data_IF_945338844576
#
_entry.id   IF_945338844576
#
_cell.length_a   1.000
_cell.length_b   1.000
_cell.length_c   1.000
_cell.angle_alpha   90.00
_cell.angle_beta   90.00
_cell.angle_gamma   90.00
#
_symmetry.space_group_name_H-M   'P 1'
#
loop_
_entity.id
_entity.type
_entity.pdbx_description
1 polymer ?
#
# COMPACT_ATOMS: atom_id res chain seq x y z
N UNK A 1 6.63 3.18 -21.60
CA UNK A 1 6.29 1.01 -21.49
C UNK A 1 5.00 1.45 -21.94
N UNK A 2 4.37 0.59 -22.59
CA UNK A 2 3.33 0.49 -23.19
C UNK A 2 2.43 -0.25 -22.02
N UNK A 3 1.17 0.71 -21.73
CA UNK A 3 0.43 -0.06 -21.19
C UNK A 3 -0.55 -0.98 -21.54
N UNK A 4 0.25 -2.12 -21.76
CA UNK A 4 -0.85 -3.62 -22.39
C UNK A 4 -2.15 -4.03 -21.81
N UNK A 5 -2.37 -3.58 -20.51
CA UNK A 5 -3.91 -3.57 -20.23
C UNK A 5 -4.29 -2.77 -19.69
N UNK A 6 -4.52 -1.64 -20.13
CA UNK A 6 -5.36 -0.47 -20.37
C UNK A 6 -6.59 -0.68 -21.62
N UNK A 7 -7.64 -0.28 -21.76
CA UNK A 7 -8.47 -0.33 -22.57
C UNK A 7 -8.06 1.01 -22.75
N UNK A 8 -8.74 0.48 -24.55
CA UNK A 8 -8.45 2.06 -25.44
C UNK A 8 -9.80 2.44 -25.50
N UNK A 9 -9.84 4.09 -25.38
CA UNK A 9 -11.01 4.78 -25.31
C UNK A 9 -12.17 4.79 -24.42
N UNK A 10 -11.70 4.03 -23.22
CA UNK A 10 -12.63 4.21 -22.28
C UNK A 10 -11.89 4.60 -20.99
N UNK A 11 -12.60 5.37 -19.97
CA UNK A 11 -12.70 5.80 -18.75
C UNK A 11 -12.45 7.27 -18.85
N UNK A 12 -12.79 7.68 -17.69
CA UNK A 12 -12.89 9.40 -17.86
C UNK A 12 -11.59 9.88 -17.37
N UNK A 13 -10.44 9.58 -18.56
CA UNK A 13 -8.83 9.76 -18.05
C UNK A 13 -9.11 11.26 -19.11
N UNK A 14 -7.69 12.06 -18.49
CA UNK A 14 -7.24 13.07 -19.91
C UNK A 14 -5.88 12.43 -20.40
N UNK A 15 -5.99 11.55 -21.43
CA UNK A 15 -4.97 10.96 -22.02
C UNK A 15 -3.83 12.14 -22.96
N UNK A 16 -4.13 13.29 -22.47
CA UNK A 16 -3.28 14.13 -23.51
C UNK A 16 -2.09 14.17 -22.05
N UNK A 17 -2.19 14.23 -20.79
CA UNK A 17 -1.79 14.44 -19.79
C UNK A 17 -1.00 12.93 -19.41
N UNK A 18 0.02 12.71 -19.70
CA UNK A 18 0.85 11.71 -18.81
C UNK A 18 1.74 11.88 -17.50
N UNK A 19 1.31 11.24 -16.60
CA UNK A 19 1.79 11.32 -15.31
C UNK A 19 2.71 10.21 -15.08
N UNK A 20 4.40 10.47 -14.52
CA UNK A 20 5.17 9.74 -14.37
C UNK A 20 5.11 9.48 -12.83
N UNK A 21 5.22 7.76 -12.54
CA UNK A 21 5.70 7.92 -11.06
C UNK A 21 6.46 6.54 -10.82
N UNK A 22 6.56 6.71 -9.72
CA UNK A 22 7.40 4.92 -9.39
C UNK A 22 6.37 4.23 -8.26
N UNK A 23 6.68 2.56 -8.65
CA UNK A 23 6.52 1.66 -7.99
C UNK A 23 7.34 0.75 -7.32
N UNK A 24 7.63 0.31 -6.43
CA UNK A 24 9.29 -0.21 -5.45
C UNK A 24 9.99 -0.24 -6.51
N UNK A 25 10.49 1.05 -6.78
CA UNK A 25 11.46 1.22 -7.13
C UNK A 25 11.59 1.57 -8.79
N UNK A 26 10.76 1.54 -9.12
CA UNK A 26 10.73 1.05 -11.57
C UNK A 26 9.51 2.02 -11.46
N UNK A 27 10.19 2.73 -12.47
CA UNK A 27 8.79 3.94 -13.33
C UNK A 27 8.17 3.38 -14.34
N UNK A 28 6.73 4.00 -13.72
CA UNK A 28 5.65 3.53 -14.51
C UNK A 28 5.14 4.84 -15.02
N UNK A 29 4.33 4.81 -16.13
CA UNK A 29 3.19 5.71 -16.45
C UNK A 29 1.74 5.66 -16.73
N UNK A 30 1.16 6.76 -16.14
CA UNK A 30 -0.27 6.89 -16.39
C UNK A 30 -1.08 8.21 -16.67
N UNK A 31 -2.35 8.46 -17.01
CA UNK A 31 -2.63 9.73 -17.21
C UNK A 31 -3.82 10.27 -15.99
N UNK A 32 -3.56 11.71 -16.60
CA UNK A 32 -4.47 12.35 -15.30
C UNK A 32 -5.95 11.59 -15.33
N UNK A 33 -6.15 11.74 -14.15
CA UNK A 33 -7.56 10.67 -13.62
C UNK A 33 -7.74 9.58 -13.22
N UNK A 34 -6.30 9.12 -13.56
CA UNK A 34 -5.91 7.95 -12.94
C UNK A 34 -6.12 7.55 -11.25
N UNK A 35 -6.23 6.17 -10.80
CA UNK A 35 -5.96 6.61 -9.34
C UNK A 35 -4.40 5.28 -9.45
N UNK A 36 -3.28 5.71 -8.54
CA UNK A 36 -2.81 4.61 -8.00
C UNK A 36 -2.90 2.73 -8.65
N UNK A 37 -3.94 2.79 -8.60
CA UNK A 37 -4.57 1.33 -8.86
C UNK A 37 -4.47 1.62 -9.93
N UNK A 38 -5.25 1.81 -10.63
CA UNK A 38 -5.83 1.56 -12.16
C UNK A 38 -4.37 1.79 -13.19
N UNK A 39 -4.05 2.96 -12.83
CA UNK A 39 -2.15 2.90 -13.15
C UNK A 39 -1.31 1.72 -13.26
N UNK A 40 -1.05 1.17 -12.14
CA UNK A 40 -0.48 -0.18 -11.60
C UNK A 40 -1.30 -1.02 -12.75
N UNK A 41 -2.83 -1.42 -12.23
CA UNK A 41 -3.10 -2.39 -13.17
C UNK A 41 -3.35 -2.30 -15.01
N UNK A 42 -2.73 -0.93 -15.01
CA UNK A 42 -2.31 -0.91 -16.79
C UNK A 42 -1.60 -1.13 -17.46
N UNK A 43 -0.06 -0.99 -16.26
CA UNK A 43 1.23 -1.25 -16.77
C UNK A 43 1.18 -2.77 -16.09
N UNK A 44 0.50 -3.71 -15.44
CA UNK A 44 0.41 -5.44 -15.44
C UNK A 44 1.26 -5.17 -14.21
N UNK A 45 0.92 -4.35 -13.68
CA UNK A 45 1.06 -4.84 -11.90
C UNK A 45 0.05 -5.21 -11.21
N UNK A 46 0.11 -6.24 -10.74
CA UNK A 46 -1.17 -7.41 -10.28
C UNK A 46 -0.58 -7.48 -9.08
N UNK A 47 0.71 -7.56 -8.33
CA UNK A 47 1.14 -8.02 -7.07
C UNK A 47 1.60 -6.27 -6.30
N UNK A 48 1.08 -6.02 -5.39
CA UNK A 48 1.28 -4.78 -4.57
C UNK A 48 1.44 -5.40 -3.13
N UNK A 49 1.11 -6.02 -2.67
CA UNK A 49 1.32 -6.90 -1.03
C UNK A 49 1.31 -8.27 -1.05
N UNK A 50 1.35 -8.16 0.82
CA UNK A 50 1.50 -9.83 1.36
C UNK A 50 0.46 -9.72 1.86
N UNK A 51 -0.01 -11.04 2.44
CA UNK A 51 -0.64 -11.07 4.02
C UNK A 51 0.18 -10.68 4.91
N UNK A 52 -0.95 -10.37 5.77
CA UNK A 52 -0.26 -10.20 7.48
C UNK A 52 0.35 -11.40 8.02
N UNK A 53 -0.69 -12.18 8.06
CA UNK A 53 -0.03 -14.20 8.85
C UNK A 53 1.00 -14.54 7.90
N UNK A 54 0.78 -15.18 6.77
CA UNK A 54 1.20 -15.95 6.29
C UNK A 54 2.03 -15.65 4.57
N UNK A 55 2.01 -14.20 4.36
CA UNK A 55 3.10 -13.64 3.38
C UNK A 55 2.32 -13.77 1.84
N UNK A 56 1.19 -14.26 2.21
CA UNK A 56 0.16 -14.96 1.07
C UNK A 56 0.73 -13.61 -0.78
N UNK A 57 0.47 -13.93 -1.33
CA UNK A 57 0.59 -12.95 -2.42
C UNK A 57 -0.58 -12.08 -2.67
N UNK A 58 -0.42 -10.86 -2.78
CA UNK A 58 -2.20 -9.87 -2.29
C UNK A 58 -1.93 -9.13 -3.76
N UNK A 59 -3.03 -8.87 -4.53
CA UNK A 59 -3.32 -7.89 -5.34
C UNK A 59 -4.81 -6.88 -5.51
N UNK A 60 -5.10 -6.18 -6.11
CA UNK A 60 -6.02 -5.43 -6.44
C UNK A 60 -7.56 -6.61 -5.87
N UNK A 61 -8.50 -6.35 -5.29
CA UNK A 61 -9.82 -6.97 -4.96
C UNK A 61 -11.02 -6.13 -5.03
N UNK A 62 -11.02 -4.77 -4.47
CA UNK A 62 -11.91 -4.26 -4.92
C UNK A 62 -11.34 -2.62 -5.91
N UNK A 63 -12.63 -1.60 -6.18
CA UNK A 63 -11.91 -0.78 -7.17
C UNK A 63 -12.24 1.20 -6.16
N UNK A 64 -12.39 0.60 -4.82
CA UNK A 64 -12.96 1.49 -3.75
C UNK A 64 -12.81 1.70 -2.62
N UNK A 65 -13.41 2.22 -1.79
CA UNK A 65 -12.73 2.44 -0.10
C UNK A 65 -12.48 0.97 0.67
N UNK A 66 -13.54 -0.15 0.27
CA UNK A 66 -13.86 -1.18 0.48
C UNK A 66 -12.41 -2.16 0.25
N UNK A 67 -11.20 -1.62 -0.76
CA UNK A 67 -10.13 -2.58 -1.32
C UNK A 67 -9.27 -2.58 0.21
N UNK A 68 -9.44 -4.02 0.31
CA UNK A 68 -8.63 -4.27 1.75
C UNK A 68 -7.18 -4.88 1.43
N UNK A 69 -6.55 -4.92 0.62
CA UNK A 69 -5.18 -5.58 0.13
C UNK A 69 -4.08 -4.30 -0.39
N UNK A 70 -4.80 -3.25 -1.13
CA UNK A 70 -3.66 -2.73 -1.97
C UNK A 70 -3.40 -1.73 -1.07
N UNK A 71 -2.77 -1.50 0.09
CA UNK A 71 -2.62 -0.51 0.85
C UNK A 71 -1.29 -0.32 1.11
N UNK A 72 -0.73 0.68 0.78
CA UNK A 72 1.02 0.97 0.19
C UNK A 72 1.34 2.18 0.91
N UNK A 73 2.87 2.16 1.18
CA UNK A 73 3.71 3.44 1.57
C UNK A 73 3.43 4.63 0.28
N UNK A 74 3.19 5.70 0.67
CA UNK A 74 3.33 6.74 -0.56
C UNK A 74 4.49 8.03 0.07
N UNK A 75 5.54 8.12 -1.08
CA UNK A 75 6.19 9.51 -0.69
C UNK A 75 5.99 10.06 -1.26
N UNK A 76 5.95 11.98 -1.12
CA UNK A 76 5.30 12.69 -1.98
C UNK A 76 5.60 14.00 -1.56
N UNK A 77 6.76 15.25 -2.33
CA UNK A 77 7.43 16.05 -1.62
C UNK A 77 8.24 15.97 -0.51
N UNK A 78 8.52 14.70 0.02
CA UNK A 78 9.39 13.81 0.72
C UNK A 78 8.37 14.06 2.25
N UNK A 79 7.21 14.18 2.49
CA UNK A 79 6.29 13.70 2.96
C UNK A 79 5.86 11.49 2.39
N UNK A 80 5.88 11.06 3.93
CA UNK A 80 5.86 9.45 4.26
C UNK A 80 3.85 9.18 4.66
N UNK A 81 2.93 8.75 3.79
CA UNK A 81 1.83 8.27 4.47
C UNK A 81 2.10 6.63 4.40
N UNK A 82 1.51 6.03 5.25
CA UNK A 82 1.66 4.98 5.24
C UNK A 82 -0.08 4.17 5.16
N UNK A 83 0.08 3.07 4.87
CA UNK A 83 -0.87 2.37 4.53
C UNK A 83 -1.89 3.16 3.58
N UNK A 84 -2.05 3.87 2.88
CA UNK A 84 -2.79 4.88 1.90
C UNK A 84 -3.54 3.44 0.35
N UNK A 85 -4.58 4.19 0.72
CA UNK A 85 -5.33 3.01 -0.49
C UNK A 85 -4.98 3.36 -1.95
N UNK A 86 -4.61 2.26 -2.40
CA UNK A 86 -4.13 2.87 -4.05
C UNK A 86 -5.08 3.15 -4.69
N UNK A 87 -6.58 2.33 -4.30
CA UNK A 87 -8.24 2.66 -5.11
C UNK A 87 -8.36 3.73 -4.80
N UNK A 88 -8.00 4.98 -3.89
CA UNK A 88 -8.60 6.25 -3.57
C UNK A 88 -7.56 7.03 -3.50
N UNK A 89 -6.36 7.14 -4.09
CA UNK A 89 -5.15 7.60 -4.10
C UNK A 89 -4.98 7.88 -5.63
N UNK A 90 -5.27 9.64 -5.90
CA UNK A 90 -4.96 10.09 -7.25
C UNK A 90 -3.57 9.91 -7.35
N UNK A 91 -3.73 9.72 -8.56
CA UNK A 91 -2.20 9.64 -9.49
C UNK A 91 -1.34 11.22 -9.44
N UNK A 92 -0.31 11.46 -9.15
CA UNK A 92 0.30 13.00 -9.27
C UNK A 92 1.83 12.24 -9.65
N UNK A 93 1.99 13.69 -10.29
CA UNK A 93 3.19 13.61 -10.81
C UNK A 93 4.55 13.29 -9.68
N UNK A 94 5.61 12.76 -9.63
CA UNK A 94 6.86 12.33 -8.87
C UNK A 94 6.45 11.62 -7.71
N UNK A 95 4.99 10.86 -7.58
CA UNK A 95 4.45 10.38 -6.71
C UNK A 95 5.51 8.69 -6.52
N UNK A 96 6.15 8.03 -5.18
CA UNK A 96 6.88 6.84 -4.92
C UNK A 96 5.79 6.28 -4.19
N UNK A 97 5.32 5.06 -4.54
CA UNK A 97 5.06 3.76 -4.14
C UNK A 97 5.60 2.79 -3.70
N UNK A 98 5.28 2.30 -1.97
CA UNK A 98 6.11 1.17 -1.92
C UNK A 98 5.11 0.27 -1.49
N UNK A 99 5.43 -1.06 -1.99
CA UNK A 99 4.65 -2.31 -0.91
C UNK A 99 5.13 -2.25 0.06
N UNK A 100 4.03 -2.47 1.18
CA UNK A 100 4.16 -2.74 2.53
C UNK A 100 3.81 -4.58 2.94
N UNK A 101 4.68 -4.57 4.50
CA UNK A 101 4.20 -6.27 4.80
C UNK A 101 5.48 -7.19 3.85
N UNK A 102 6.42 -6.51 3.17
CA UNK A 102 7.57 -7.57 2.32
C UNK A 102 9.02 -7.20 2.80
N UNK A 103 9.67 -8.56 2.79
CA UNK A 103 11.51 -7.94 2.69
C UNK A 103 12.02 -9.15 2.10
N UNK A 104 12.76 -8.83 0.91
CA UNK A 104 13.03 -7.80 0.79
C UNK A 104 12.24 -7.38 -0.55
N UNK A 105 11.48 -7.88 -1.22
CA UNK A 105 10.80 -7.35 -1.97
C UNK A 105 9.30 -8.06 -1.89
N UNK A 106 8.31 -7.16 -2.78
CA UNK A 106 6.75 -8.41 -2.52
C UNK A 106 6.69 -9.52 -3.95
N UNK A 107 7.61 -9.58 -4.43
CA UNK A 107 8.17 -10.77 -5.08
C UNK A 107 8.57 -11.62 -4.63
N UNK A 108 9.99 -11.65 -4.10
CA UNK A 108 10.43 -12.44 -3.17
C UNK A 108 10.54 -11.85 -1.17
N UNK A 109 9.71 -12.58 -0.85
CA UNK A 109 9.43 -12.06 0.32
C UNK A 109 10.08 -13.47 1.57
N UNK A 110 10.77 -13.44 1.87
CA UNK A 110 10.93 -14.26 3.14
C UNK A 110 9.94 -14.52 4.49
N UNK A 111 9.65 -13.91 4.08
CA UNK A 111 8.14 -13.94 5.33
C UNK A 111 7.21 -15.07 5.29
N UNK A 112 7.25 -15.30 3.91
CA UNK A 112 6.55 -16.15 2.88
C UNK A 112 6.73 -17.71 3.58
N UNK A 113 7.91 -18.14 4.36
CA UNK A 113 8.04 -19.16 4.79
C UNK A 113 6.87 -19.66 5.97
N UNK A 114 6.41 -18.41 6.37
CA UNK A 114 5.31 -18.49 7.52
C UNK A 114 4.17 -19.48 6.63
N UNK A 115 4.00 -19.36 5.76
CA UNK A 115 3.17 -20.50 4.71
C UNK A 115 2.97 -21.80 4.97
N UNK A 116 4.50 -22.15 4.93
CA UNK A 116 4.59 -23.22 5.15
C UNK A 116 4.43 -23.80 6.61
N UNK A 117 4.46 -22.62 7.58
CA UNK A 117 4.87 -22.94 8.99
C UNK A 117 3.14 -23.20 9.41
N UNK A 118 2.32 -22.49 8.49
CA UNK A 118 0.63 -22.58 8.57
C UNK A 118 0.11 -23.37 9.78
N UNK A 119 0.60 -24.68 9.76
CA UNK A 119 0.07 -25.70 10.95
C UNK A 119 0.64 -25.16 12.49
N UNK A 120 1.48 -24.52 12.56
CA UNK A 120 2.16 -24.15 13.98
C UNK A 120 1.34 -22.76 14.00
N UNK A 121 0.84 -22.21 13.48
CA UNK A 121 0.28 -21.04 13.30
C UNK A 121 -1.28 -20.60 13.45
N UNK A 122 -2.12 -21.38 14.93
CA UNK A 122 -3.62 -21.62 14.44
C UNK A 122 -4.21 -20.09 14.31
N UNK A 123 -4.95 -19.95 14.55
CA UNK A 123 -6.07 -18.60 14.86
C UNK A 123 -5.87 -18.10 16.17
N UNK A 124 -5.87 -17.04 16.37
CA UNK A 124 -5.31 -16.58 17.95
C UNK A 124 -3.74 -16.81 18.19
N UNK A 125 -2.98 -17.56 17.45
CA UNK A 125 -1.18 -17.98 18.17
C UNK A 125 -0.72 -16.89 18.99
N UNK A 126 -0.92 -15.63 18.54
CA UNK A 126 -0.34 -14.84 18.89
C UNK A 126 -0.93 -14.03 20.41
N UNK A 127 -2.04 -14.10 20.54
CA UNK A 127 -2.75 -14.20 21.76
C UNK A 127 -2.14 -15.17 23.02
N UNK A 128 -1.67 -16.01 22.53
CA UNK A 128 -1.61 -17.48 23.46
C UNK A 128 0.01 -17.60 23.53
N UNK A 129 0.73 -16.97 22.31
CA UNK A 129 2.23 -17.09 22.39
C UNK A 129 2.63 -15.64 23.46
N UNK A 130 2.38 -14.57 23.27
CA UNK A 130 3.21 -13.56 23.63
C UNK A 130 2.28 -12.51 24.71
N UNK A 131 1.59 -13.63 25.45
CA UNK A 131 0.75 -13.14 26.84
C UNK A 131 1.89 -13.22 28.27
N UNK A 132 2.89 -14.12 28.10
CA UNK A 132 3.92 -13.96 29.21
C UNK A 132 5.10 -14.11 28.74
N UNK A 133 6.10 -12.96 29.75
CA UNK A 133 5.61 -12.52 30.80
C UNK A 133 4.92 -10.99 30.04
N UNK A 134 3.73 -10.58 30.96
CA UNK A 134 3.05 -9.46 30.61
C UNK A 134 3.94 -8.22 30.50
N UNK A 135 4.48 -7.74 31.43
CA UNK A 135 5.86 -6.82 31.32
C UNK A 135 6.97 -7.00 29.97
N UNK A 136 6.43 -7.59 28.91
CA UNK A 136 7.33 -7.79 28.15
C UNK A 136 6.23 -7.20 27.19
N UNK A 137 5.30 -6.99 26.71
CA UNK A 137 4.43 -6.65 25.82
C UNK A 137 4.50 -5.37 25.62
N UNK A 138 4.76 -3.85 25.82
CA UNK A 138 4.98 -3.04 25.20
C UNK A 138 6.89 -2.51 24.71
N UNK A 139 7.46 -3.64 25.54
CA UNK A 139 8.83 -3.25 25.23
C UNK A 139 9.61 -4.57 24.38
N UNK A 140 8.79 -5.19 23.85
CA UNK A 140 9.39 -6.46 22.91
C UNK A 140 8.45 -6.90 22.08
N UNK A 141 7.13 -7.39 22.54
CA UNK A 141 6.30 -8.31 22.09
C UNK A 141 5.29 -7.56 20.58
N UNK A 142 4.99 -6.30 21.45
CA UNK A 142 4.22 -4.93 20.37
C UNK A 142 5.42 -4.56 19.35
N UNK A 143 6.54 -4.19 19.81
CA UNK A 143 7.30 -3.31 19.10
C UNK A 143 7.65 -4.62 17.61
N UNK A 144 7.95 -6.22 18.41
CA UNK A 144 8.45 -7.11 17.00
C UNK A 144 6.88 -7.69 16.32
N UNK A 145 5.48 -7.46 16.90
CA UNK A 145 4.41 -7.66 16.01
C UNK A 145 4.55 -6.60 15.23
N UNK A 146 4.23 -5.53 15.63
CA UNK A 146 4.27 -3.77 14.61
C UNK A 146 5.02 -4.31 13.63
N UNK A 147 6.64 -4.54 14.05
CA UNK A 147 7.63 -4.73 12.85
C UNK A 147 7.09 -5.76 11.62
N UNK A 148 6.62 -6.78 12.14
CA UNK A 148 6.28 -8.03 11.56
C UNK A 148 5.04 -8.48 10.98
N UNK A 149 4.70 -7.15 10.95
CA UNK A 149 3.10 -6.74 10.57
C UNK A 149 3.54 -6.16 9.04
N UNK A 150 4.15 -5.40 8.99
CA UNK A 150 4.66 -4.59 7.76
C UNK A 150 3.84 -3.37 8.02
N UNK A 151 3.04 -2.89 8.58
CA UNK A 151 2.55 -1.43 8.98
C UNK A 151 3.44 -0.26 8.26
N UNK A 152 3.09 0.44 7.78
CA UNK A 152 3.96 1.25 7.23
C UNK A 152 4.41 2.44 7.97
N UNK A 153 5.25 2.93 8.13
CA UNK A 153 6.18 4.03 9.41
C UNK A 153 5.76 5.73 8.68
N UNK A 154 4.98 6.28 10.09
CA UNK A 154 4.32 7.39 9.48
C UNK A 154 5.61 8.40 9.70
N UNK A 155 5.55 9.58 8.42
CA UNK A 155 6.56 10.69 8.80
C UNK A 155 6.74 11.33 10.14
N UNK A 156 7.50 11.81 10.74
CA UNK A 156 8.28 12.31 11.76
C UNK A 156 8.17 13.73 11.16
N UNK A 157 8.12 14.05 10.19
CA UNK A 157 8.50 15.59 9.59
C UNK A 157 7.15 16.28 9.52
N UNK A 158 7.18 17.75 10.08
CA UNK A 158 5.61 18.59 10.03
C UNK A 158 5.53 18.57 8.36
N UNK A 159 3.81 18.27 8.69
CA UNK A 159 2.86 18.17 7.66
C UNK A 159 3.17 19.74 7.14
N UNK A 160 3.12 20.04 5.69
CA UNK A 160 3.81 21.22 5.30
C UNK A 160 1.64 21.64 4.62
N UNK A 161 0.80 21.02 4.22
CA UNK A 161 -0.44 21.05 3.64
C UNK A 161 -0.78 21.81 4.78
N UNK A 162 -1.94 22.70 4.09
CA UNK A 162 -2.66 23.35 4.87
C UNK A 162 -3.82 23.14 3.19
N UNK A 163 -5.19 23.42 4.32
CA UNK A 163 -6.67 22.93 4.06
C UNK A 163 -7.13 24.46 4.60
N UNK A 164 -8.15 24.31 3.54
CA UNK A 164 -8.74 25.89 3.60
C UNK A 164 -10.38 25.34 3.59
N UNK A 165 -10.96 25.39 4.69
CA UNK A 165 -12.09 25.00 5.22
C UNK A 165 -12.84 26.70 4.65
N UNK A 166 -13.54 25.98 3.26
CA UNK A 166 -15.17 26.87 2.72
C UNK A 166 -16.44 26.37 3.26
N UNK A 167 -17.06 27.01 4.15
CA UNK A 167 -18.77 26.78 4.14
C UNK A 167 -19.33 27.43 3.01
N UNK A 168 -19.98 26.84 2.35
CA UNK A 168 -21.11 27.12 1.10
C UNK A 168 -22.55 26.74 1.84
N UNK A 169 -23.03 27.89 1.80
CA UNK A 169 -24.78 27.96 2.42
C UNK A 169 -24.99 27.68 1.29
N UNK A 170 -26.10 26.53 1.09
CA UNK A 170 -27.50 26.09 -0.32
C UNK A 170 -28.38 27.43 0.16
N UNK A 171 -28.80 28.17 -0.39
CA UNK A 171 -29.77 29.38 -0.51
C UNK A 171 -30.79 28.45 -1.47
#
# INVERSE_FOLDING_TARGET
MSQSHRISNEGLLNRNKEISFKFNGKKYTGYEGDTLASALLANGVHLVGRSFKYHRPRGFFGAGVDEPNAKLQILLNGHSEPNVNATEFELVEGIEATSQNCWPSVKFDVGAINNFLNKFFPAGFYYKTFMWPKSFWYKIYEPFIRKAAGLGVASIKHDKERYEHKYEYLS
#
